data_IF_057699914093
#
_entry.id   IF_057699914093
#
_cell.length_a   1.000
_cell.length_b   1.000
_cell.length_c   1.000
_cell.angle_alpha   90.00
_cell.angle_beta   90.00
_cell.angle_gamma   90.00
#
_symmetry.space_group_name_H-M   'P 1'
#
loop_
_entity.id
_entity.type
_entity.pdbx_description
1 polymer ?
#
# COMPACT_ATOMS: atom_id res chain seq x y z
N UNK A 1 21.02 -1.97 -5.24
CA UNK A 1 19.97 -1.83 -3.96
C UNK A 1 19.54 -3.64 -3.65
N UNK A 2 19.55 -3.49 -2.59
CA UNK A 2 19.29 -4.83 -1.96
C UNK A 2 17.69 -5.24 -1.81
N UNK A 3 17.27 -6.47 -1.72
CA UNK A 3 15.56 -6.30 -1.90
C UNK A 3 14.95 -6.68 -0.63
N UNK A 4 15.72 -6.29 0.68
CA UNK A 4 15.09 -5.71 1.71
C UNK A 4 15.34 -3.81 1.72
N UNK A 5 16.68 -3.34 1.13
CA UNK A 5 16.64 -2.34 1.56
C UNK A 5 15.01 -1.49 0.18
N UNK A 6 15.05 -2.13 -1.18
CA UNK A 6 13.46 -1.29 -1.98
C UNK A 6 12.47 -1.55 -1.24
N UNK A 7 11.85 -2.89 -0.72
CA UNK A 7 11.01 -3.07 0.38
C UNK A 7 10.85 -1.82 1.38
N UNK A 8 12.25 -1.81 2.21
CA UNK A 8 11.89 -1.35 3.16
C UNK A 8 11.67 0.37 2.40
N UNK A 9 12.29 0.75 1.82
CA UNK A 9 12.58 2.30 0.99
C UNK A 9 10.98 2.13 0.23
N UNK A 10 10.20 1.26 -0.39
CA UNK A 10 9.10 1.58 -0.71
C UNK A 10 8.21 1.65 0.57
N UNK A 11 7.92 0.99 1.29
CA UNK A 11 7.05 1.27 2.16
C UNK A 11 7.01 2.26 2.81
N UNK A 12 8.78 3.18 3.39
CA UNK A 12 8.82 4.52 3.73
C UNK A 12 7.98 5.07 3.09
N UNK A 13 8.64 5.55 1.62
CA UNK A 13 8.12 6.27 0.84
C UNK A 13 6.72 6.41 0.38
N UNK A 14 6.05 5.16 0.22
CA UNK A 14 4.38 5.23 0.29
C UNK A 14 3.89 5.56 1.42
N UNK A 15 4.24 5.23 2.32
CA UNK A 15 3.70 6.05 4.09
C UNK A 15 3.55 7.25 4.13
N UNK A 16 4.98 7.92 3.62
CA UNK A 16 5.28 9.45 3.60
C UNK A 16 4.49 10.20 2.44
N UNK A 17 4.36 9.24 1.23
CA UNK A 17 3.36 9.90 -0.11
C UNK A 17 1.76 9.58 0.51
N UNK A 18 1.19 8.46 1.25
CA UNK A 18 -0.06 8.85 1.70
C UNK A 18 -0.19 9.84 2.82
N UNK A 19 0.43 10.41 3.56
CA UNK A 19 0.40 10.83 4.67
C UNK A 19 0.17 12.31 4.10
N UNK A 20 0.96 12.74 3.33
CA UNK A 20 1.30 14.30 2.18
C UNK A 20 0.50 14.80 0.75
N UNK A 21 0.39 13.48 0.23
CA UNK A 21 -0.27 13.45 -1.01
C UNK A 21 -1.92 12.90 -1.12
N UNK A 22 -1.69 12.03 -0.12
CA UNK A 22 -3.12 11.20 -0.44
C UNK A 22 -2.78 10.10 -0.72
N UNK A 23 -3.49 8.81 -0.91
CA UNK A 23 -3.49 7.12 -1.20
C UNK A 23 -2.85 7.21 -2.71
N UNK A 24 -3.47 8.46 -4.05
CA UNK A 24 -2.92 8.14 -4.92
C UNK A 24 -1.72 7.99 -5.12
N UNK A 25 -1.01 8.71 -4.17
CA UNK A 25 0.60 8.70 -4.44
C UNK A 25 1.48 7.91 -3.88
N UNK A 26 0.50 7.20 -3.43
CA UNK A 26 1.58 5.46 -3.13
C UNK A 26 1.61 4.67 -4.38
N UNK A 27 0.80 5.03 -6.23
CA UNK A 27 1.07 3.97 -7.25
C UNK A 27 2.40 4.85 -7.62
N UNK A 28 2.70 5.92 -7.55
CA UNK A 28 4.36 6.25 -7.88
C UNK A 28 5.10 6.23 -7.23
N UNK A 29 5.37 6.06 -5.57
CA UNK A 29 5.99 5.20 -4.70
C UNK A 29 6.21 3.41 -4.58
N UNK A 30 5.11 3.24 -5.18
CA UNK A 30 5.59 1.57 -5.29
C UNK A 30 6.33 1.52 -7.03
N UNK A 31 5.74 1.87 -8.17
CA UNK A 31 6.29 2.07 -9.11
C UNK A 31 8.39 2.51 -9.29
N UNK A 32 8.41 3.38 -8.43
CA UNK A 32 9.72 3.81 -8.22
C UNK A 32 10.27 2.37 -7.46
N UNK A 33 9.57 1.95 -6.45
CA UNK A 33 10.39 0.55 -5.26
C UNK A 33 10.63 -0.27 -6.31
N UNK A 34 9.86 -0.40 -7.27
CA UNK A 34 9.84 -1.49 -8.84
C UNK A 34 10.71 -1.33 -9.47
N UNK A 35 11.37 0.01 -9.96
CA UNK A 35 11.81 0.58 -10.87
C UNK A 35 13.66 0.08 -10.31
N UNK A 36 13.61 0.43 -9.04
CA UNK A 36 14.90 0.35 -8.00
C UNK A 36 15.44 -1.50 -8.22
N UNK A 37 14.29 -2.27 -8.55
CA UNK A 37 14.63 -3.82 -8.76
C UNK A 37 13.95 -4.71 -9.57
N UNK A 38 14.92 -5.20 -10.58
CA UNK A 38 14.43 -5.70 -11.92
C UNK A 38 13.81 -6.39 -12.29
N UNK A 39 13.63 -7.84 -11.10
CA UNK A 39 13.19 -9.29 -11.12
C UNK A 39 12.29 -9.49 -10.23
N UNK A 40 11.85 -7.95 -9.53
CA UNK A 40 10.58 -8.09 -7.90
C UNK A 40 9.90 -7.54 -8.20
N UNK A 41 9.88 -6.23 -9.12
CA UNK A 41 9.05 -4.84 -8.39
C UNK A 41 7.81 -4.95 -8.48
N UNK A 42 7.03 -6.24 -8.59
CA UNK A 42 5.58 -6.76 -8.38
C UNK A 42 5.73 -6.77 -6.80
N UNK A 43 6.43 -7.54 -6.34
CA UNK A 43 6.20 -8.47 -5.06
C UNK A 43 6.90 -6.88 -3.55
N UNK A 44 7.73 -6.40 -4.44
CA UNK A 44 8.57 -4.85 -3.57
C UNK A 44 7.49 -4.39 -3.57
N UNK A 45 6.34 -3.96 -4.32
CA UNK A 45 5.42 -2.94 -4.72
C UNK A 45 4.11 -3.58 -3.61
N UNK A 46 4.25 -4.97 -3.78
CA UNK A 46 2.90 -5.28 -2.62
C UNK A 46 3.51 -5.26 -1.69
N UNK A 47 4.69 -5.73 -1.22
CA UNK A 47 5.09 -5.68 0.45
C UNK A 47 5.10 -4.41 0.65
N UNK A 48 5.83 -3.80 0.03
CA UNK A 48 6.09 -2.32 0.46
C UNK A 48 4.50 -1.11 0.90
N UNK A 49 3.46 -1.66 -0.06
CA UNK A 49 2.29 -0.61 0.29
C UNK A 49 1.50 -1.60 1.49
N UNK A 50 1.44 -2.81 1.70
CA UNK A 50 1.25 -3.69 2.14
C UNK A 50 1.35 -3.16 3.82
N UNK A 51 2.89 -2.89 3.78
CA UNK A 51 3.24 -2.80 5.38
C UNK A 51 3.43 -1.50 5.47
N UNK A 52 3.17 -0.60 4.29
CA UNK A 52 3.01 1.05 5.05
C UNK A 52 0.75 1.10 4.92
N UNK A 53 0.52 0.64 4.61
CA UNK A 53 -1.16 0.64 5.11
C UNK A 53 -1.60 -0.51 5.80
N UNK A 54 -1.05 -1.52 5.97
CA UNK A 54 -1.08 -2.39 7.37
C UNK A 54 -0.15 -1.30 8.56
N UNK A 55 0.64 -0.68 8.66
CA UNK A 55 0.85 -0.15 9.60
C UNK A 55 0.10 1.42 9.95
N UNK A 56 -0.73 1.75 8.92
CA UNK A 56 -1.48 2.84 8.93
C UNK A 56 -3.24 2.29 9.88
N UNK A 57 -3.63 1.04 9.34
CA UNK A 57 -4.26 0.61 10.24
C UNK A 57 -3.82 0.22 11.21
N UNK A 58 -2.83 -0.54 11.79
CA UNK A 58 -2.78 -0.69 13.45
C UNK A 58 -2.76 0.50 13.95
N UNK A 59 -2.00 1.71 13.27
CA UNK A 59 -2.06 2.64 14.22
C UNK A 59 -3.40 3.35 14.43
N UNK A 60 -4.04 3.38 13.85
CA UNK A 60 -4.88 3.79 13.80
C UNK A 60 -6.22 3.01 14.44
N UNK A 61 -5.84 2.02 15.24
CA UNK A 61 -6.96 1.00 15.64
C UNK A 61 -5.81 1.04 17.28
N UNK A 62 -4.95 1.37 17.18
CA UNK A 62 -3.97 1.72 18.36
C UNK A 62 -4.42 3.06 19.06
N UNK A 63 -4.59 4.03 18.90
CA UNK A 63 -4.66 5.50 19.16
C UNK A 63 -5.96 5.53 19.16
N UNK A 64 -6.79 5.59 18.00
CA UNK A 64 -8.55 6.30 17.68
C UNK A 64 -9.09 4.65 17.40
N UNK A 65 -9.10 3.55 18.29
CA UNK A 65 -10.11 2.18 18.35
C UNK A 65 -11.72 2.93 18.14
N UNK A 66 -12.23 3.49 19.00
CA UNK A 66 -13.69 4.20 18.74
C UNK A 66 -13.99 4.63 17.56
N UNK A 67 -13.36 5.77 17.48
CA UNK A 67 -13.48 6.29 15.94
C UNK A 67 -13.23 5.47 14.82
N UNK A 68 -11.68 4.94 14.82
CA UNK A 68 -11.99 3.81 13.31
C UNK A 68 -12.74 2.89 13.67
N UNK A 69 -13.37 2.09 14.74
CA UNK A 69 -14.31 1.45 14.83
C UNK A 69 -15.84 1.65 13.60
N UNK A 70 -16.01 2.70 14.47
CA UNK A 70 -17.68 3.67 13.96
C UNK A 70 -17.22 3.96 12.40
N UNK A 71 -15.94 5.01 11.97
CA UNK A 71 -15.85 4.81 10.53
C UNK A 71 -15.82 3.33 9.63
N UNK A 72 -15.14 2.20 9.96
CA UNK A 72 -15.49 1.22 9.49
C UNK A 72 -16.76 0.75 9.71
N UNK A 73 -17.62 1.15 10.61
CA UNK A 73 -18.59 0.19 10.36
C UNK A 73 -19.93 1.08 9.49
N UNK A 74 -19.77 2.31 9.45
CA UNK A 74 -20.34 3.40 8.77
C UNK A 74 -20.10 2.81 7.42
N UNK A 75 -18.62 3.16 6.54
CA UNK A 75 -18.40 2.68 5.56
C UNK A 75 -19.04 1.13 5.35
N UNK A 76 -18.68 0.29 5.99
CA UNK A 76 -19.65 -1.53 6.03
C UNK A 76 -21.19 -0.95 5.82
N UNK A 77 -21.56 -0.69 6.46
CA UNK A 77 -23.21 -0.16 6.09
C UNK A 77 -23.32 -0.03 4.57
N UNK A 78 -22.45 1.62 4.65
CA UNK A 78 -22.32 1.65 2.72
C UNK A 78 -22.35 0.83 1.61
N UNK A 79 -21.30 0.21 2.33
CA UNK A 79 -20.78 -0.68 1.02
C UNK A 79 -21.53 -2.26 0.64
N UNK A 80 -22.99 -1.92 1.45
CA UNK A 80 -23.87 -3.42 1.39
C UNK A 80 -24.17 -4.14 2.33
N UNK A 81 -23.59 -3.55 3.65
CA UNK A 81 -23.68 -4.32 5.22
C UNK A 81 -22.84 -4.86 5.48
N UNK A 82 -21.29 -5.08 5.14
CA UNK A 82 -20.18 -5.65 5.11
C UNK A 82 -20.02 -5.83 6.60
N UNK A 83 -19.40 -6.66 7.61
CA UNK A 83 -18.90 -6.28 8.50
C UNK A 83 -17.44 -5.79 8.71
N UNK A 84 -17.37 -4.90 9.63
CA UNK A 84 -16.88 -3.45 9.72
C UNK A 84 -15.08 -4.08 9.75
N UNK A 85 -14.68 -5.40 10.06
CA UNK A 85 -13.63 -5.72 9.60
C UNK A 85 -13.10 -6.35 8.15
N UNK A 86 -14.41 -6.18 7.23
CA UNK A 86 -14.32 -6.37 5.85
C UNK A 86 -13.72 -5.06 4.96
N UNK A 87 -13.90 -4.29 5.72
CA UNK A 87 -13.40 -2.82 5.21
C UNK A 87 -11.85 -2.51 4.95
N UNK A 88 -11.18 -2.78 6.29
CA UNK A 88 -9.59 -2.60 6.38
C UNK A 88 -9.01 -3.87 5.47
N UNK A 89 -9.67 -4.79 5.46
CA UNK A 89 -8.89 -6.16 4.66
C UNK A 89 -9.14 -5.85 3.55
N UNK A 90 -10.26 -5.56 2.77
CA UNK A 90 -10.34 -4.86 1.80
C UNK A 90 -9.75 -3.81 0.78
N UNK A 91 -9.01 -2.87 1.73
CA UNK A 91 -8.48 -1.70 1.91
C UNK A 91 -7.19 -1.76 1.40
N UNK A 92 -6.46 -3.19 2.30
CA UNK A 92 -5.40 -3.71 2.50
C UNK A 92 -5.27 -4.51 0.88
N UNK A 93 -5.94 -5.36 0.33
CA UNK A 93 -6.28 -6.09 -0.98
C UNK A 93 -5.87 -5.36 -2.14
N UNK A 94 -6.77 -4.31 -1.98
CA UNK A 94 -7.23 -3.58 -2.98
C UNK A 94 -5.46 -2.32 -3.27
N UNK A 95 -4.76 -1.76 -2.09
CA UNK A 95 -3.47 -1.63 -1.92
C UNK A 95 -2.59 -2.46 -1.93
N UNK A 96 -2.32 -3.38 -2.08
CA UNK A 96 -1.46 -4.56 -2.64
C UNK A 96 -1.71 -4.55 -3.76
N UNK A 97 -2.95 -4.82 -4.59
CA UNK A 97 -3.19 -4.82 -5.87
C UNK A 97 -2.47 -3.66 -6.71
N UNK A 98 -2.97 -2.94 -6.17
CA UNK A 98 -2.24 -1.50 -6.94
C UNK A 98 -0.88 -1.23 -6.46
N UNK A 99 -0.15 -1.72 -5.15
CA UNK A 99 1.06 -1.83 -5.16
C UNK A 99 1.82 -2.69 -6.21
N UNK A 100 1.23 -3.80 -6.59
CA UNK A 100 1.67 -5.02 -7.14
C UNK A 100 1.57 -4.69 -8.64
N UNK A 101 1.05 -4.06 -8.96
CA UNK A 101 0.96 -3.86 -10.28
C UNK A 101 1.36 -2.75 -10.28
N UNK A 102 1.86 -1.45 -10.02
CA UNK A 102 2.99 -0.50 -10.04
C UNK A 102 4.14 -0.61 -10.30
N UNK A 103 4.36 -1.50 -9.03
CA UNK A 103 5.89 -2.03 -8.79
C UNK A 103 6.55 -2.98 -9.69
N UNK A 104 5.20 -3.87 -10.16
CA UNK A 104 5.58 -4.34 -11.42
C UNK A 104 5.84 -3.43 -13.19
N UNK A 105 4.93 -2.36 -12.73
CA UNK A 105 5.00 -1.49 -13.95
C UNK A 105 6.64 -0.89 -14.11
N UNK A 106 6.94 -0.04 -13.01
CA UNK A 106 8.30 0.42 -12.68
C UNK A 106 9.68 -0.73 -12.93
N UNK A 107 9.30 -1.64 -12.78
CA UNK A 107 10.71 -3.13 -12.83
C UNK A 107 10.66 -3.24 -14.65
N UNK A 108 8.80 -2.90 -15.16
CA UNK A 108 9.19 -3.22 -16.76
C UNK A 108 9.76 -2.31 -17.64
N UNK A 109 9.06 -0.68 -16.99
CA UNK A 109 10.11 0.32 -17.86
C UNK A 109 12.05 0.30 -17.35
N UNK A 110 12.27 -0.15 -16.80
CA UNK A 110 13.69 -0.30 -16.12
C UNK A 110 14.14 -1.07 -17.16
N UNK A 111 13.47 -2.03 -17.65
CA UNK A 111 14.03 -3.55 -18.54
C UNK A 111 13.63 -2.85 -20.43
N UNK A 112 12.77 -1.96 -20.26
CA UNK A 112 12.95 -1.36 -21.58
C UNK A 112 13.85 -0.38 -21.80
N UNK A 113 14.69 0.29 -20.84
CA UNK A 113 15.33 1.19 -20.62
C UNK A 113 17.00 1.21 -20.91
N UNK A 114 17.01 -0.02 -20.59
CA UNK A 114 18.48 -0.71 -20.80
C UNK A 114 18.87 -1.10 -21.81
#
# INVERSE_FOLDING_TARGET
>A
MSRSGATFFTAVLALLAHLTLGWVAVIPAAALGGFLVEKRGATIGLVGVLTAWGLLVAYSYAIAPGPTQEMTRVVGALAGGLPSVAIPVATLLVGGLLGATAGWAGSSLRNILR
#
